data_IF_215030011599
#
_entry.id   IF_215030011599
#
_cell.length_a   1.000
_cell.length_b   1.000
_cell.length_c   1.000
_cell.angle_alpha   90.00
_cell.angle_beta   90.00
_cell.angle_gamma   90.00
#
_symmetry.space_group_name_H-M   'P 1'
#
loop_
_entity.id
_entity.type
_entity.pdbx_description
1 polymer ?
#
# COMPACT_ATOMS: atom_id res chain seq x y z
N UNK A 1 -13.31 9.49 31.95
CA UNK A 1 -14.38 10.33 30.98
C UNK A 1 -14.86 9.33 30.39
N UNK A 2 -15.84 8.93 30.87
CA UNK A 2 -16.19 6.76 30.31
C UNK A 2 -16.36 7.33 28.95
N UNK A 3 -15.63 6.72 28.36
CA UNK A 3 -15.65 5.86 26.98
C UNK A 3 -16.99 4.96 27.08
N UNK A 4 -18.59 5.53 26.51
CA UNK A 4 -19.58 5.10 26.05
C UNK A 4 -19.24 4.39 25.27
N UNK A 5 -18.36 2.83 25.09
CA UNK A 5 -18.84 2.27 24.06
C UNK A 5 -20.20 1.58 24.02
N UNK A 6 -20.95 2.33 23.04
CA UNK A 6 -22.25 1.76 22.55
C UNK A 6 -21.65 1.05 21.52
N UNK A 7 -22.62 -0.19 21.97
CA UNK A 7 -22.55 -1.40 20.59
C UNK A 7 -23.11 -0.77 19.26
N UNK A 8 -21.95 -1.17 17.88
CA UNK A 8 -22.14 -0.21 17.24
C UNK A 8 -22.86 -1.74 16.60
N UNK A 9 -23.87 -1.61 16.04
CA UNK A 9 -24.66 -2.74 15.46
C UNK A 9 -24.30 -2.80 14.18
N UNK A 10 -23.84 -3.81 13.48
CA UNK A 10 -22.96 -3.88 12.21
C UNK A 10 -24.97 -3.78 11.06
N UNK A 11 -25.07 -2.72 10.51
CA UNK A 11 -25.82 -3.00 9.79
C UNK A 11 -25.62 -2.25 8.32
N UNK A 12 -25.45 -2.97 6.95
CA UNK A 12 -25.53 -2.32 5.46
C UNK A 12 -26.26 -0.53 6.38
N UNK A 13 -25.16 0.50 5.58
CA UNK A 13 -25.50 1.51 5.11
C UNK A 13 -26.12 2.29 4.00
N UNK A 14 -26.48 3.00 3.83
CA UNK A 14 -26.69 3.69 2.32
C UNK A 14 -25.87 4.34 1.75
N UNK A 15 -26.27 5.84 1.44
CA UNK A 15 -25.18 6.30 0.77
C UNK A 15 -25.20 7.86 1.68
N UNK A 16 -23.59 8.33 2.45
CA UNK A 16 -23.02 8.68 3.63
C UNK A 16 -22.94 10.50 2.94
N UNK A 17 -22.77 10.39 1.74
CA UNK A 17 -22.57 11.68 0.95
C UNK A 17 -23.05 12.99 2.32
N UNK A 18 -24.27 12.93 2.46
CA UNK A 18 -25.14 13.65 3.21
C UNK A 18 -24.67 14.22 4.89
N UNK A 19 -23.63 13.22 5.44
CA UNK A 19 -23.11 13.69 6.31
C UNK A 19 -21.86 14.66 6.46
N UNK A 20 -21.56 15.42 7.50
CA UNK A 20 -20.28 16.45 7.32
C UNK A 20 -19.16 15.52 7.86
N UNK A 21 -19.23 13.90 8.63
CA UNK A 21 -18.21 13.24 8.96
C UNK A 21 -18.03 12.58 7.75
N UNK A 22 -18.82 12.57 6.79
CA UNK A 22 -18.30 11.41 5.93
C UNK A 22 -17.04 12.66 5.13
N UNK A 23 -17.81 14.02 4.85
CA UNK A 23 -16.50 14.95 3.96
C UNK A 23 -15.79 14.96 4.38
N UNK A 24 -16.07 15.24 6.30
CA UNK A 24 -14.49 15.39 6.58
C UNK A 24 -13.07 14.44 6.04
N UNK A 25 -13.60 13.14 6.50
CA UNK A 25 -13.05 11.73 5.82
C UNK A 25 -12.30 12.05 4.78
N UNK A 26 -13.87 12.30 4.07
CA UNK A 26 -12.80 12.88 2.21
C UNK A 26 -11.19 13.97 2.36
N UNK A 27 -11.99 14.72 2.85
CA UNK A 27 -11.01 15.81 3.22
C UNK A 27 -9.73 15.33 3.56
N UNK A 28 -9.70 14.85 4.57
CA UNK A 28 -7.94 13.76 5.36
C UNK A 28 -7.63 13.18 4.52
N UNK A 29 -8.63 12.02 3.66
CA UNK A 29 -8.07 11.37 2.18
C UNK A 29 -7.40 11.62 1.41
N UNK A 30 -7.93 12.93 1.04
CA UNK A 30 -7.10 13.80 0.00
C UNK A 30 -5.73 13.93 0.16
N UNK A 31 -5.69 14.40 1.58
CA UNK A 31 -4.02 15.08 1.80
C UNK A 31 -3.08 13.74 1.24
N UNK A 32 -3.62 12.53 1.51
CA UNK A 32 -2.45 11.43 0.85
C UNK A 32 -1.84 11.88 -0.50
N UNK A 33 -2.67 12.63 -1.49
CA UNK A 33 -2.14 12.80 -3.06
C UNK A 33 -1.76 14.43 -2.86
N UNK A 34 -1.87 14.94 -2.26
CA UNK A 34 -1.74 16.55 -1.92
C UNK A 34 -0.21 17.10 -2.47
N UNK A 35 0.47 17.55 -2.92
CA UNK A 35 1.67 18.22 -3.28
C UNK A 35 1.95 18.74 -2.09
N UNK A 36 1.03 19.42 -1.36
CA UNK A 36 1.58 19.74 -0.21
C UNK A 36 2.13 19.53 1.15
N UNK A 37 2.21 17.99 1.31
CA UNK A 37 2.65 17.11 2.13
C UNK A 37 2.14 17.33 3.30
N UNK A 38 1.11 17.73 3.56
CA UNK A 38 0.07 17.69 4.90
C UNK A 38 0.05 16.29 5.20
N UNK A 39 0.04 16.86 6.58
CA UNK A 39 -0.33 15.04 7.28
C UNK A 39 -1.41 14.66 7.33
N UNK A 40 -1.92 13.65 7.55
CA UNK A 40 -2.89 12.90 7.77
C UNK A 40 -3.98 12.21 8.87
N UNK A 41 -4.73 13.02 9.16
CA UNK A 41 -4.84 12.73 10.78
C UNK A 41 -5.83 11.19 10.75
N UNK A 42 -5.19 10.40 11.00
CA UNK A 42 -5.83 8.96 11.12
C UNK A 42 -6.33 8.49 12.12
N UNK A 43 -6.23 9.03 12.94
CA UNK A 43 -7.41 8.83 14.42
C UNK A 43 -8.40 9.54 14.13
N UNK A 44 -8.19 10.50 13.72
CA UNK A 44 -9.31 11.72 13.21
C UNK A 44 -10.49 10.53 12.23
N UNK A 45 -9.93 10.16 11.13
CA UNK A 45 -10.57 9.29 10.02
C UNK A 45 -11.45 8.23 10.91
N UNK A 46 -10.29 7.59 11.79
CA UNK A 46 -11.43 6.42 12.60
C UNK A 46 -12.34 6.93 13.79
N UNK A 47 -12.22 7.98 14.06
CA UNK A 47 -13.40 8.60 14.88
C UNK A 47 -15.06 8.94 13.96
N UNK A 48 -14.07 9.66 12.48
CA UNK A 48 -14.83 10.09 12.01
C UNK A 48 -16.12 8.88 11.06
N UNK A 49 -15.42 7.92 11.02
CA UNK A 49 -15.81 6.59 10.56
C UNK A 49 -16.62 5.87 11.35
N UNK A 50 -16.76 5.94 12.63
CA UNK A 50 -16.89 5.24 13.36
C UNK A 50 -18.43 6.27 13.77
N UNK A 51 -18.75 7.46 13.76
CA UNK A 51 -19.54 8.27 13.90
C UNK A 51 -20.58 8.03 12.83
N UNK A 52 -20.06 7.90 11.23
CA UNK A 52 -20.89 7.42 9.87
C UNK A 52 -21.45 6.40 10.15
N UNK A 53 -20.81 5.40 10.67
CA UNK A 53 -21.29 3.80 11.13
C UNK A 53 -22.54 3.89 12.09
N UNK A 54 -22.36 5.00 13.29
CA UNK A 54 -23.68 4.42 13.86
C UNK A 54 -24.99 5.53 13.26
N UNK A 55 -24.42 6.70 12.39
CA UNK A 55 -25.61 7.19 11.78
C UNK A 55 -26.37 6.71 10.99
N UNK A 56 -25.59 6.09 10.13
CA UNK A 56 -25.92 5.87 8.28
C UNK A 56 -25.79 4.23 8.36
N UNK A 57 -25.13 3.92 9.13
CA UNK A 57 -25.02 2.05 9.08
C UNK A 57 -23.49 2.05 8.15
N UNK A 58 -22.89 0.59 7.41
CA UNK A 58 -21.64 0.90 7.23
C UNK A 58 -21.56 0.28 5.94
N UNK A 59 -20.89 1.27 4.95
CA UNK A 59 -20.70 1.47 3.51
C UNK A 59 -19.38 0.78 3.25
N UNK A 60 -19.37 0.89 1.74
CA UNK A 60 -17.87 0.06 1.55
C UNK A 60 -16.84 1.08 1.54
N UNK A 61 -17.02 2.53 1.48
CA UNK A 61 -16.31 3.25 1.15
C UNK A 61 -15.64 4.07 2.92
N UNK A 62 -16.38 4.41 3.42
CA UNK A 62 -16.34 4.55 4.72
C UNK A 62 -15.67 3.15 5.30
N UNK A 63 -16.00 1.86 5.56
CA UNK A 63 -15.63 0.73 5.52
C UNK A 63 -13.75 0.65 5.33
N UNK A 64 -13.24 1.52 4.23
CA UNK A 64 -12.01 0.82 3.37
C UNK A 64 -11.54 1.97 4.34
N UNK A 65 -11.89 3.07 4.68
CA UNK A 65 -11.10 4.48 4.94
C UNK A 65 -10.62 3.87 6.54
N UNK A 66 -11.99 3.54 7.28
CA UNK A 66 -11.59 3.00 8.85
C UNK A 66 -10.62 1.85 8.43
N UNK A 67 -10.62 1.24 7.39
CA UNK A 67 -9.61 -0.33 7.73
C UNK A 67 -8.57 0.04 7.31
N UNK A 68 -8.10 1.32 6.34
CA UNK A 68 -7.03 2.01 6.36
C UNK A 68 -6.19 2.67 7.42
N UNK A 69 -7.25 3.48 8.58
CA UNK A 69 -6.85 4.13 9.44
C UNK A 69 -6.64 3.38 11.42
N UNK A 70 -7.10 2.30 10.99
CA UNK A 70 -6.95 1.02 11.70
C UNK A 70 -5.78 0.31 11.57
N UNK A 71 -5.31 -0.02 10.32
CA UNK A 71 -4.14 0.08 10.04
C UNK A 71 -2.80 1.03 10.41
N UNK A 72 -3.21 1.69 9.66
CA UNK A 72 -2.29 3.03 10.23
C UNK A 72 -1.97 3.51 11.93
N UNK A 73 -3.11 3.21 12.90
CA UNK A 73 -2.86 3.31 14.09
C UNK A 73 -2.83 2.42 15.20
N UNK A 74 -2.79 0.79 14.36
CA UNK A 74 -2.84 0.02 15.53
C UNK A 74 -1.71 -1.42 15.15
N UNK A 75 -1.77 -1.15 13.62
CA UNK A 75 -0.83 -1.77 12.90
C UNK A 75 -1.58 -3.34 12.47
N UNK A 76 -0.88 -4.22 12.84
CA UNK A 76 -1.29 -5.53 12.22
C UNK A 76 -2.94 -6.00 12.93
N UNK A 77 -2.93 -5.88 13.89
CA UNK A 77 -3.99 -6.06 14.81
C UNK A 77 -5.58 -5.13 13.85
N UNK A 78 -4.80 -4.11 13.93
CA UNK A 78 -6.30 -2.90 13.25
C UNK A 78 -6.63 -2.98 11.43
N UNK A 79 -4.67 -3.92 11.07
CA UNK A 79 -5.43 -4.30 9.82
C UNK A 79 -6.24 -5.33 9.78
N UNK A 80 -6.56 -6.39 10.79
CA UNK A 80 -6.70 -8.23 10.91
C UNK A 80 -8.52 -7.30 11.01
N UNK A 81 -9.01 -6.58 12.11
CA UNK A 81 -10.33 -5.78 12.48
C UNK A 81 -10.72 -4.87 11.06
N UNK A 82 -9.94 -4.69 10.51
CA UNK A 82 -10.28 -3.86 9.10
C UNK A 82 -10.81 -5.18 8.36
N UNK A 83 -9.71 -5.79 7.97
CA UNK A 83 -10.17 -7.09 7.19
C UNK A 83 -11.15 -7.90 7.19
N UNK A 84 -11.80 -8.22 8.22
CA UNK A 84 -12.80 -9.19 9.01
C UNK A 84 -14.34 -8.25 8.68
N UNK A 85 -14.43 -6.78 9.34
CA UNK A 85 -15.02 -5.92 8.63
C UNK A 85 -15.60 -5.77 7.60
N UNK A 86 -14.74 -5.89 6.67
CA UNK A 86 -14.85 -5.75 4.65
C UNK A 86 -14.90 -6.92 4.73
N UNK A 87 -14.95 -8.16 4.71
CA UNK A 87 -15.35 -9.15 4.43
C UNK A 87 -17.02 -9.56 5.43
N UNK A 88 -17.07 -8.99 6.09
CA UNK A 88 -18.48 -8.76 6.87
C UNK A 88 -19.65 -8.19 5.81
N UNK A 89 -19.00 -6.98 5.61
CA UNK A 89 -19.80 -6.03 4.40
C UNK A 89 -19.96 -6.71 3.51
N UNK A 90 -18.64 -7.13 2.57
CA UNK A 90 -19.17 -7.61 0.91
C UNK A 90 -19.61 -9.28 1.34
N UNK A 91 -19.61 -9.80 2.02
CA UNK A 91 -20.18 -11.25 2.21
C UNK A 91 -21.70 -11.27 3.04
N UNK A 92 -22.50 -10.22 3.38
CA UNK A 92 -23.70 -9.82 3.87
C UNK A 92 -24.42 -9.27 2.32
N UNK A 93 -24.37 -8.13 2.31
CA UNK A 93 -24.81 -7.55 1.46
C UNK A 93 -24.08 -6.30 0.21
N UNK A 94 -23.40 -7.55 -0.98
CA UNK A 94 -22.85 -6.89 -1.54
C UNK A 94 -23.84 -6.00 -2.65
N UNK A 95 -24.96 -6.45 -3.31
CA UNK A 95 -25.95 -5.91 -3.88
C UNK A 95 -26.13 -4.39 -3.35
N UNK A 96 -26.47 -4.59 -2.11
CA UNK A 96 -27.04 -3.08 -1.45
C UNK A 96 -26.34 -2.13 -0.83
N UNK A 97 -24.60 -2.48 -0.84
CA UNK A 97 -23.64 -1.67 0.15
C UNK A 97 -23.13 -0.81 -1.14
N UNK A 98 -23.23 0.90 -0.31
CA UNK A 98 -22.70 1.51 -1.16
C UNK A 98 -21.11 1.34 -1.43
N UNK A 99 -20.48 2.33 -2.70
CA UNK A 99 -21.46 2.84 -3.17
C UNK A 99 -22.09 2.04 -4.16
N UNK A 100 -23.13 2.46 -5.32
CA UNK A 100 -24.27 1.81 -5.94
C UNK A 100 -22.80 1.26 -7.37
N UNK A 101 -22.28 2.26 -8.15
CA UNK A 101 -21.49 1.64 -9.01
C UNK A 101 -20.41 0.47 -8.60
N UNK A 102 -21.01 -0.75 -9.49
CA UNK A 102 -19.56 -1.84 -9.08
C UNK A 102 -18.25 -1.65 -9.52
N UNK A 103 -18.26 -0.56 -10.64
CA UNK A 103 -16.63 -0.04 -10.77
C UNK A 103 -15.97 0.40 -9.50
N UNK A 104 -16.95 1.37 -9.41
CA UNK A 104 -16.26 2.10 -8.15
C UNK A 104 -15.99 1.19 -6.87
N UNK A 105 -17.03 0.48 -6.71
CA UNK A 105 -16.82 -0.42 -5.84
C UNK A 105 -14.85 -1.28 -5.74
N UNK A 106 -14.88 -1.94 -6.95
CA UNK A 106 -13.55 -2.14 -7.32
C UNK A 106 -12.39 -1.46 -7.24
N UNK A 107 -12.28 -0.08 -7.80
CA UNK A 107 -12.11 0.71 -7.84
C UNK A 107 -11.06 1.18 -6.39
N UNK A 108 -12.15 1.54 -5.33
CA UNK A 108 -12.03 1.47 -4.05
C UNK A 108 -11.14 0.51 -3.42
N UNK A 109 -11.83 -0.83 -3.81
CA UNK A 109 -10.86 -2.10 -3.21
C UNK A 109 -9.52 -1.91 -3.43
N UNK A 110 -8.98 -1.41 -5.39
CA UNK A 110 -7.61 -1.75 -5.89
C UNK A 110 -7.25 -0.42 -4.93
N UNK A 111 -7.59 0.50 -4.89
CA UNK A 111 -6.70 1.83 -3.84
C UNK A 111 -6.45 1.02 -2.56
N UNK A 112 -7.04 0.79 -1.46
CA UNK A 112 -7.46 -0.38 -0.60
C UNK A 112 -6.20 -0.88 -0.25
N UNK A 113 -6.12 -1.87 -1.73
CA UNK A 113 -5.05 -3.33 -1.63
C UNK A 113 -3.64 -2.57 -1.81
N UNK A 114 -3.58 -1.49 -2.59
CA UNK A 114 -2.55 -0.42 -3.13
C UNK A 114 -1.95 0.32 -1.34
N UNK A 115 -2.74 0.38 -0.90
CA UNK A 115 -2.28 1.25 0.23
C UNK A 115 -1.96 0.61 1.51
N UNK A 116 -2.42 -0.62 1.84
CA UNK A 116 -2.35 -1.97 2.74
C UNK A 116 -0.92 -2.42 1.96
N UNK A 117 -0.65 -2.89 1.26
CA UNK A 117 0.39 -3.38 0.44
C UNK A 117 1.63 -2.70 0.93
N UNK A 118 1.50 -1.50 0.76
CA UNK A 118 2.69 -0.33 0.99
C UNK A 118 3.18 -0.07 2.39
N UNK A 119 1.76 0.09 3.52
CA UNK A 119 2.01 -0.56 4.75
C UNK A 119 2.77 -1.91 5.33
N UNK A 120 2.18 -2.60 4.78
CA UNK A 120 2.22 -4.42 5.16
C UNK A 120 4.42 -4.49 4.90
N UNK A 121 4.55 -4.04 3.84
CA UNK A 121 5.96 -4.14 3.10
C UNK A 121 6.95 -3.60 4.04
N UNK A 122 6.68 -2.06 5.18
CA UNK A 122 7.09 -1.60 5.80
C UNK A 122 7.71 -2.17 7.08
N UNK A 123 6.67 -2.69 7.37
CA UNK A 123 6.45 -3.52 8.84
C UNK A 123 7.63 -4.83 8.94
N UNK A 124 7.92 -5.64 9.85
CA UNK A 124 9.11 -6.36 10.13
C UNK A 124 8.55 -7.54 11.34
N UNK A 125 7.81 -8.49 10.63
CA UNK A 125 7.54 -9.70 11.78
C UNK A 125 8.68 -10.42 12.25
N UNK A 126 8.11 -10.68 13.75
CA UNK A 126 8.91 -12.12 14.03
C UNK A 126 8.40 -12.95 14.91
N UNK A 127 8.42 -14.28 15.02
CA UNK A 127 7.81 -15.57 15.54
C UNK A 127 6.78 -15.44 16.64
N UNK A 128 6.88 -14.52 17.68
CA UNK A 128 5.76 -13.76 18.40
C UNK A 128 4.73 -13.40 17.83
N UNK A 129 4.40 -12.68 16.60
CA UNK A 129 3.36 -12.42 15.83
C UNK A 129 2.69 -13.44 14.71
N UNK A 130 3.23 -14.62 14.42
CA UNK A 130 2.45 -15.67 14.35
C UNK A 130 1.15 -15.76 14.22
N UNK A 131 0.38 -15.68 15.35
CA UNK A 131 -0.59 -16.31 15.64
C UNK A 131 -1.55 -14.87 14.91
N UNK A 132 -1.16 -13.56 15.06
CA UNK A 132 -1.93 -12.33 14.53
C UNK A 132 -1.47 -12.45 13.49
N UNK A 133 -0.41 -12.57 12.32
CA UNK A 133 -0.91 -12.88 11.21
C UNK A 133 -1.14 -14.31 10.49
N UNK A 134 -1.37 -15.29 11.24
CA UNK A 134 -2.23 -16.13 10.64
C UNK A 134 -3.98 -15.99 11.38
N UNK A 135 -4.08 -15.23 11.77
CA UNK A 135 -5.64 -14.44 11.81
C UNK A 135 -5.59 -13.68 10.70
N UNK A 136 -4.79 -12.62 10.78
CA UNK A 136 -4.64 -11.47 9.02
C UNK A 136 -5.11 -12.16 7.80
N UNK A 137 -4.30 -13.65 7.85
CA UNK A 137 -4.16 -14.56 6.41
C UNK A 137 -6.03 -14.97 6.52
N UNK A 138 -6.29 -15.18 7.54
CA UNK A 138 -7.93 -15.97 7.42
C UNK A 138 -8.89 -14.72 6.83
N UNK A 139 -9.11 -13.61 7.83
CA UNK A 139 -9.53 -12.89 7.73
C UNK A 139 -9.43 -11.92 5.67
N UNK A 140 -8.18 -12.04 5.19
CA UNK A 140 -7.96 -12.01 3.62
C UNK A 140 -8.32 -12.89 2.93
N UNK A 141 -8.71 -14.43 3.46
CA UNK A 141 -8.74 -15.03 2.63
C UNK A 141 -10.46 -14.99 2.68
N UNK A 142 -11.20 -14.92 3.92
CA UNK A 142 -12.66 -15.05 3.60
C UNK A 142 -12.78 -13.71 2.56
N UNK A 143 -12.15 -12.43 2.76
CA UNK A 143 -12.48 -11.37 1.86
C UNK A 143 -12.44 -11.84 0.86
N UNK A 144 -11.22 -12.41 0.09
CA UNK A 144 -10.60 -12.93 -1.15
C UNK A 144 -11.84 -14.36 -1.63
N UNK A 145 -12.48 -15.07 -0.96
CA UNK A 145 -13.41 -15.89 -1.32
C UNK A 145 -14.66 -15.40 -1.64
N UNK A 146 -14.54 -14.10 -0.63
CA UNK A 146 -16.28 -13.68 -0.67
C UNK A 146 -16.02 -12.72 -2.03
N UNK A 147 -15.35 -12.02 -2.91
CA UNK A 147 -15.22 -11.52 -3.93
C UNK A 147 -14.98 -12.64 -4.98
N UNK A 148 -14.44 -13.04 -5.25
CA UNK A 148 -14.55 -14.34 -6.11
C UNK A 148 -15.55 -15.48 -6.60
N UNK A 149 -16.83 -15.18 -5.38
CA UNK A 149 -18.08 -15.76 -5.86
C UNK A 149 -18.97 -14.68 -6.06
N UNK A 150 -18.81 -13.06 -6.48
CA UNK A 150 -19.19 -12.57 -6.85
C UNK A 150 -19.58 -12.52 -7.96
N UNK A 151 -20.26 -12.04 -9.33
CA UNK A 151 -20.73 -11.84 -10.40
C UNK A 151 -19.65 -10.39 -11.25
N UNK A 152 -18.57 -10.63 -10.79
CA UNK A 152 -17.66 -8.70 -10.86
C UNK A 152 -17.38 -9.16 -12.29
N UNK A 153 -17.23 -7.77 -12.96
CA UNK A 153 -16.19 -7.99 -14.31
C UNK A 153 -14.73 -8.24 -13.97
N UNK A 154 -14.80 -7.83 -12.76
CA UNK A 154 -13.29 -7.98 -12.62
C UNK A 154 -12.96 -7.88 -11.03
N UNK A 155 -12.20 -9.26 -10.91
CA UNK A 155 -12.11 -9.57 -9.45
C UNK A 155 -10.93 -8.25 -8.91
N UNK A 156 -11.06 -7.77 -7.86
CA UNK A 156 -10.12 -6.95 -7.09
C UNK A 156 -8.61 -7.83 -5.90
N UNK A 157 -7.59 -7.48 -6.86
CA UNK A 157 -6.87 -7.94 -6.52
C UNK A 157 -6.04 -8.05 -4.86
N UNK A 158 -7.28 -8.99 -4.08
CA UNK A 158 -6.99 -8.82 -2.41
C UNK A 158 -5.89 -9.94 -1.96
N UNK A 159 -6.04 -10.75 -2.94
CA UNK A 159 -4.64 -12.21 -3.14
C UNK A 159 -3.33 -11.80 -2.72
N UNK A 160 -3.31 -10.94 -3.32
CA UNK A 160 -1.60 -10.75 -3.11
C UNK A 160 -0.81 -10.24 -1.84
N UNK A 161 -1.57 -9.44 -1.18
CA UNK A 161 -1.81 -9.98 0.93
C UNK A 161 -1.95 -10.64 1.29
N UNK A 162 -2.83 -11.39 0.40
CA UNK A 162 -3.14 -12.76 1.34
C UNK A 162 -1.57 -13.64 1.35
N UNK A 163 -1.32 -13.83 0.39
CA UNK A 163 0.05 -14.52 -0.25
C UNK A 163 1.19 -13.88 0.13
N UNK A 164 1.14 -12.50 0.48
CA UNK A 164 2.59 -12.01 1.27
C UNK A 164 2.36 -12.33 2.60
N UNK A 165 1.03 -12.42 3.54
CA UNK A 165 1.10 -12.61 4.85
C UNK A 165 1.54 -14.12 4.78
N UNK A 166 0.87 -15.31 3.70
CA UNK A 166 1.32 -16.17 3.96
C UNK A 166 2.74 -16.82 3.99
N UNK A 167 2.85 -16.29 3.14
CA UNK A 167 5.00 -16.58 2.66
C UNK A 167 5.23 -16.16 4.13
N UNK A 168 5.15 -14.87 4.60
CA UNK A 168 5.63 -14.71 6.09
C UNK A 168 5.09 -15.48 7.22
N UNK A 169 4.45 -16.19 7.32
CA UNK A 169 3.91 -17.37 8.05
C UNK A 169 5.08 -18.60 7.75
N UNK A 170 5.19 -18.95 6.77
CA UNK A 170 5.98 -20.22 6.67
C UNK A 170 7.04 -19.56 6.38
N UNK A 171 7.60 -18.47 6.35
CA UNK A 171 9.38 -18.26 6.59
C UNK A 171 9.64 -18.01 8.14
N UNK A 172 8.75 -18.06 8.85
CA UNK A 172 8.86 -17.58 10.03
C UNK A 172 8.40 -19.05 10.91
N UNK A 173 7.72 -20.04 10.10
CA UNK A 173 7.82 -21.32 10.74
C UNK A 173 8.73 -22.10 10.81
N UNK A 174 9.64 -22.08 9.72
CA UNK A 174 11.05 -22.57 8.90
C UNK A 174 12.17 -22.13 9.29
N UNK A 175 12.08 -20.92 9.93
CA UNK A 175 13.24 -20.22 10.90
C UNK A 175 13.35 -21.15 12.40
N UNK A 176 13.71 -22.59 12.00
CA UNK A 176 14.23 -23.44 13.39
C UNK A 176 15.55 -23.43 13.08
N UNK A 177 16.80 -23.30 13.95
CA UNK A 177 17.89 -24.31 13.87
C UNK A 177 18.54 -22.90 12.78
N UNK A 178 19.22 -22.30 11.97
CA UNK A 178 20.14 -22.25 11.48
C UNK A 178 20.61 -20.96 12.20
N UNK A 179 20.25 -20.06 13.61
CA UNK A 179 20.68 -19.68 14.68
C UNK A 179 21.63 -20.01 15.70
N UNK A 180 21.39 -21.11 15.53
CA UNK A 180 21.99 -22.65 16.76
C UNK A 180 22.95 -23.34 16.03
N UNK A 181 23.08 -23.23 14.51
CA UNK A 181 24.49 -23.95 13.94
C UNK A 181 25.44 -22.69 13.31
N UNK A 182 26.55 -22.28 14.77
CA UNK A 182 27.68 -21.70 14.17
C UNK A 182 28.63 -23.25 13.96
N UNK A 183 28.49 -23.65 13.17
CA UNK A 183 30.13 -23.35 12.79
C UNK A 183 30.94 -22.23 11.96
N UNK A 184 31.75 -21.58 12.15
CA UNK A 184 33.19 -21.20 12.03
C UNK A 184 33.65 -21.80 10.87
N UNK A 185 34.59 -20.81 10.69
CA UNK A 185 35.68 -20.77 8.90
C UNK A 185 35.29 -21.00 7.36
N UNK A 186 36.03 -19.57 7.79
CA UNK A 186 36.49 -18.52 6.02
C UNK A 186 36.32 -19.87 5.12
N UNK A 187 35.73 -18.75 3.65
CA UNK A 187 35.63 -19.49 2.92
C UNK A 187 37.75 -19.82 2.55
N UNK A 188 37.63 -21.13 2.05
CA UNK A 188 39.36 -21.10 1.48
C UNK A 188 39.15 -20.73 -0.19
N UNK A 189 39.89 -19.71 -0.35
CA UNK A 189 40.22 -19.34 -1.57
C UNK A 189 41.02 -20.18 -1.99
N UNK A 190 40.07 -21.30 -3.26
CA UNK A 190 40.41 -22.07 -3.91
C UNK A 190 41.04 -20.98 -5.15
N UNK A 191 42.82 -21.36 -4.98
CA UNK A 191 43.22 -20.19 -6.49
C UNK A 191 43.12 -21.64 -7.70
N UNK A 192 42.94 -21.16 -8.57
CA UNK A 192 43.09 -21.95 -10.13
C UNK A 192 44.21 -21.87 -10.48
N UNK A 193 44.90 -22.74 -10.48
CA UNK A 193 46.80 -22.50 -11.52
C UNK A 193 46.08 -23.21 -12.62
N UNK A 194 46.25 -22.80 -13.73
CA UNK A 194 46.61 -23.63 -15.12
C UNK A 194 47.78 -24.36 -15.11
N UNK A 195 48.23 -25.83 -15.39
CA UNK A 195 49.18 -25.73 -15.46
C UNK A 195 49.84 -26.08 -16.82
N UNK A 196 51.31 -25.91 -17.34
CA UNK A 196 52.23 -25.96 -18.29
C UNK A 196 52.49 -24.26 -18.59
N UNK A 197 54.18 -24.14 -18.39
CA UNK A 197 55.00 -25.46 -18.74
C UNK A 197 56.28 -24.52 -17.89
N UNK A 198 57.29 -25.80 -17.83
CA UNK A 198 58.96 -25.59 -18.12
C UNK A 198 59.44 -25.05 -16.28
N UNK A 199 59.78 -26.64 -15.90
CA UNK A 199 61.72 -26.69 -15.21
C UNK A 199 62.02 -25.99 -13.67
N UNK A 200 62.11 -27.02 -13.30
CA UNK A 200 63.13 -26.69 -12.20
C UNK A 200 62.79 -26.03 -10.72
N UNK A 201 63.19 -26.83 -9.67
CA UNK A 201 64.33 -26.90 -8.86
C UNK A 201 63.45 -26.03 -7.53
N UNK A 202 62.99 -26.57 -6.27
CA UNK A 202 62.56 -26.58 -4.96
C UNK A 202 63.71 -25.54 -4.27
N UNK A 203 63.62 -24.52 -3.75
CA UNK A 203 64.06 -24.86 -2.45
C UNK A 203 63.20 -24.08 -1.27
N UNK A 204 63.32 -24.96 0.11
CA UNK A 204 62.33 -24.85 1.21
C UNK A 204 62.74 -23.64 1.70
N UNK A 205 61.36 -23.52 2.70
CA UNK A 205 60.90 -21.76 2.92
C UNK A 205 61.77 -21.50 4.11
N UNK A 206 61.79 -19.11 3.72
CA UNK A 206 62.42 -19.02 4.60
C UNK A 206 60.57 -17.70 4.88
N UNK A 207 61.05 -17.09 6.64
CA UNK A 207 60.51 -17.31 7.79
C UNK A 207 59.60 -15.82 7.15
N UNK A 208 58.37 -15.82 7.72
CA UNK A 208 57.74 -14.66 7.61
C UNK A 208 58.14 -12.82 7.89
N UNK A 209 58.80 -12.22 6.75
CA UNK A 209 58.84 -10.63 6.94
C UNK A 209 57.77 -9.99 7.88
N UNK A 210 57.25 -9.42 8.56
CA UNK A 210 56.09 -8.54 8.78
C UNK A 210 56.92 -7.33 8.72
N UNK A 211 56.15 -6.38 7.34
CA UNK A 211 56.55 -4.95 7.02
C UNK A 211 54.97 -4.79 6.37
N UNK A 212 54.61 -3.82 7.83
CA UNK A 212 53.48 -2.89 7.20
C UNK A 212 53.67 -1.59 6.28
N UNK A 213 52.57 -1.98 5.15
CA UNK A 213 52.35 -0.66 4.40
C UNK A 213 51.05 -0.35 4.00
N UNK A 214 49.88 0.14 4.87
CA UNK A 214 50.02 1.89 4.05
C UNK A 214 48.62 1.85 3.00
N UNK A 215 47.83 2.73 3.39
CA UNK A 215 46.60 2.64 1.88
C UNK A 215 46.96 3.67 1.16
N UNK A 216 46.97 2.77 -0.08
CA UNK A 216 47.08 3.36 -1.44
C UNK A 216 45.77 4.74 -1.76
N UNK A 217 45.83 5.90 -1.80
CA UNK A 217 44.88 6.54 -2.78
C UNK A 217 43.26 6.15 -3.60
N UNK A 218 42.74 7.28 -2.93
CA UNK A 218 40.91 7.36 -3.56
C UNK A 218 41.47 8.02 -5.03
N UNK A 219 40.97 6.50 -5.98
CA UNK A 219 40.75 8.01 -7.03
C UNK A 219 39.22 7.45 -7.28
N UNK A 220 38.79 8.60 -7.50
CA UNK A 220 37.11 8.97 -7.28
C UNK A 220 36.68 8.37 -8.63
N UNK A 221 35.46 7.94 -8.68
CA UNK A 221 34.29 7.15 -9.66
C UNK A 221 33.83 8.18 -9.59
N UNK A 222 33.71 8.91 -10.77
CA UNK A 222 32.40 9.85 -11.11
C UNK A 222 31.33 8.89 -11.50
N UNK A 223 30.00 9.78 -10.61
CA UNK A 223 28.68 9.43 -10.87
C UNK A 223 27.83 9.42 -11.92
N UNK A 224 27.22 8.97 -12.82
CA UNK A 224 26.39 9.60 -13.82
C UNK A 224 25.37 10.89 -13.11
N UNK A 225 25.82 12.13 -13.24
CA UNK A 225 24.83 12.95 -12.90
C UNK A 225 23.41 12.59 -13.31
N UNK A 226 22.20 12.30 -12.64
CA UNK A 226 20.94 12.31 -13.42
C UNK A 226 20.30 14.13 -13.54
N UNK A 227 20.22 14.14 -14.73
CA UNK A 227 19.93 15.54 -14.96
C UNK A 227 18.42 15.73 -14.92
N UNK A 228 17.89 16.58 -14.17
CA UNK A 228 16.15 16.71 -13.78
C UNK A 228 15.37 17.61 -14.49
N UNK A 229 14.99 16.06 -15.43
CA UNK A 229 13.99 17.36 -16.73
C UNK A 229 12.92 18.10 -16.51
N UNK A 230 13.30 19.49 -16.59
CA UNK A 230 12.25 20.59 -16.00
C UNK A 230 11.61 20.50 -16.94
N UNK A 231 10.18 19.67 -16.79
CA UNK A 231 8.84 19.58 -17.71
C UNK A 231 8.54 21.06 -17.49
N UNK A 232 8.58 21.69 -19.20
CA UNK A 232 7.58 22.75 -19.24
C UNK A 232 6.25 22.49 -18.74
N UNK A 233 6.07 23.73 -17.93
CA UNK A 233 4.45 23.75 -17.98
C UNK A 233 4.06 24.95 -19.12
N UNK A 234 3.07 24.23 -20.13
CA UNK A 234 2.88 24.79 -21.25
C UNK A 234 1.33 24.51 -21.77
N UNK A 235 0.10 24.70 -21.11
CA UNK A 235 -0.73 24.00 -22.00
C UNK A 235 -2.49 24.06 -20.97
N UNK A 236 -2.71 25.02 -20.10
CA UNK A 236 -3.62 25.71 -19.49
C UNK A 236 -4.17 26.69 -20.04
N UNK A 237 -4.45 27.42 -21.36
CA UNK A 237 -4.93 28.46 -21.86
C UNK A 237 -5.87 28.28 -23.44
N UNK A 238 -6.31 26.88 -23.56
CA UNK A 238 -7.18 26.84 -24.89
C UNK A 238 -8.39 26.53 -24.25
N UNK A 239 -8.24 26.20 -23.05
CA UNK A 239 -9.60 25.59 -22.95
C UNK A 239 -11.19 26.67 -22.31
N UNK A 240 -10.37 27.83 -22.25
CA UNK A 240 -11.32 28.39 -21.63
C UNK A 240 -11.66 29.61 -22.59
N UNK A 241 -11.13 29.56 -23.58
CA UNK A 241 -11.23 30.43 -25.02
C UNK A 241 -12.35 29.97 -25.60
N UNK A 242 -11.90 27.97 -25.97
CA UNK A 242 -13.35 27.12 -26.43
C UNK A 242 -14.68 27.25 -26.01
N UNK A 243 -14.60 27.86 -24.77
CA UNK A 243 -15.93 28.09 -24.10
C UNK A 243 -16.65 28.94 -24.40
N UNK A 244 -16.06 30.08 -24.28
CA UNK A 244 -16.25 31.73 -24.58
C UNK A 244 -16.95 31.61 -26.07
N UNK A 245 -16.00 31.10 -26.97
CA UNK A 245 -16.46 31.37 -28.51
C UNK A 245 -17.75 30.55 -28.63
N UNK A 246 -17.91 29.02 -28.01
CA UNK A 246 -19.01 28.64 -28.01
C UNK A 246 -20.15 28.90 -27.27
N UNK A 247 -19.96 29.63 -26.43
CA UNK A 247 -21.20 30.29 -26.07
C UNK A 247 -21.52 31.61 -26.47
N UNK A 248 -20.41 32.48 -27.41
CA UNK A 248 -21.18 33.15 -27.77
C UNK A 248 -21.71 33.23 -29.42
N UNK A 249 -21.33 31.96 -29.99
CA UNK A 249 -21.37 31.84 -31.12
C UNK A 249 -23.25 31.00 -30.62
N UNK A 250 -23.53 30.50 -29.69
CA UNK A 250 -24.29 30.17 -29.18
C UNK A 250 -25.64 31.21 -29.08
N UNK A 251 -25.13 32.45 -28.32
CA UNK A 251 -25.62 33.47 -27.62
C UNK A 251 -26.24 33.95 -29.13
N UNK A 252 -25.04 34.87 -29.99
CA UNK A 252 -25.39 34.85 -31.60
C UNK A 252 -26.18 34.21 -32.57
N UNK A 253 -26.95 33.05 -32.43
CA UNK A 253 -27.58 32.18 -32.95
C UNK A 253 -29.26 31.96 -32.28
N UNK A 254 -29.27 32.46 -31.14
CA UNK A 254 -30.14 31.99 -30.07
C UNK A 254 -31.17 33.10 -29.72
N UNK A 255 -30.00 34.34 -29.80
CA UNK A 255 -30.55 35.45 -29.03
C UNK A 255 -30.66 37.00 -30.08
N UNK A 256 -29.88 36.95 -31.19
CA UNK A 256 -29.81 37.72 -32.00
C UNK A 256 -30.77 37.28 -32.97
N UNK A 257 -32.10 38.25 -33.41
CA UNK A 257 -33.28 37.78 -34.40
C UNK A 257 -32.31 38.28 -35.59
N UNK A 258 -32.47 37.37 -36.70
CA UNK A 258 -31.85 37.46 -37.80
C UNK A 258 -32.86 38.46 -39.00
N UNK A 259 -32.81 39.41 -38.25
CA UNK A 259 -33.58 40.21 -39.06
C UNK A 259 -33.20 40.46 -40.95
N UNK A 260 -34.15 39.92 -41.58
CA UNK A 260 -33.39 40.55 -42.63
C UNK A 260 -32.48 39.60 -44.02
#
# INVERSE_FOLDING_TARGET
MNEQTQDIVIRTGGDPRHLAEFQAIREEINKINHPSQQEVNWKLIESLALAVFRRNGVDLQTALYYALARFRSAGLAGFTEGCELLAGVIGADWERCWPENEMVRIELLDWFNAKASHILRTLSFEKKDLEALIQTENALKTLSDNLQQLPLRRVPRVENLQFFIRNTCQRLEEKPEQEKASPSVAPEKMIWVPGGDDTEDLPEPEPPKIVTCALPASDAVTFPTVNKTRGIVTGFFGGLFCCLLIALTAYYFYVVPIDS
#
